data_IF_315102680093
#
_entry.id   IF_315102680093
#
_cell.length_a   1.000
_cell.length_b   1.000
_cell.length_c   1.000
_cell.angle_alpha   90.00
_cell.angle_beta   90.00
_cell.angle_gamma   90.00
#
_symmetry.space_group_name_H-M   'P 1'
#
loop_
_entity.id
_entity.type
_entity.pdbx_description
1 polymer ?
#
# COMPACT_ATOMS: atom_id res chain seq x y z
N UNK A 1 -19.30 -19.64 8.41
CA UNK A 1 -18.64 -18.18 9.23
C UNK A 1 -18.98 -18.25 10.92
N UNK A 2 -20.35 -18.74 11.17
CA UNK A 2 -21.14 -19.33 12.75
C UNK A 2 -20.32 -19.46 13.63
N UNK A 3 -19.44 -20.89 13.22
CA UNK A 3 -18.87 -21.54 14.28
C UNK A 3 -17.44 -21.35 14.88
N UNK A 4 -16.53 -20.58 13.90
CA UNK A 4 -15.42 -19.95 14.23
C UNK A 4 -15.61 -18.78 15.81
N UNK A 5 -16.23 -17.95 15.35
CA UNK A 5 -16.81 -17.07 16.58
C UNK A 5 -17.48 -17.97 18.02
N UNK A 6 -17.99 -18.97 17.74
CA UNK A 6 -18.17 -19.79 18.91
C UNK A 6 -17.37 -20.36 19.73
N UNK A 7 -16.02 -20.86 18.95
CA UNK A 7 -14.85 -21.66 19.35
C UNK A 7 -13.98 -20.50 20.19
N UNK A 8 -13.96 -19.37 19.62
CA UNK A 8 -13.28 -18.33 20.02
C UNK A 8 -13.85 -17.39 21.33
N UNK A 9 -15.23 -17.86 21.44
CA UNK A 9 -16.31 -17.18 23.03
C UNK A 9 -16.35 -18.14 24.02
N UNK A 10 -15.99 -20.21 23.54
CA UNK A 10 -15.85 -20.64 24.25
C UNK A 10 -14.52 -21.00 25.46
N UNK A 11 -13.57 -20.36 24.90
CA UNK A 11 -12.27 -20.32 25.93
C UNK A 11 -12.28 -19.05 26.82
N UNK A 12 -13.40 -18.56 26.64
CA UNK A 12 -13.12 -17.00 27.52
C UNK A 12 -14.18 -17.11 29.02
N UNK A 13 -14.34 -18.33 29.61
CA UNK A 13 -15.49 -18.49 30.49
C UNK A 13 -14.84 -18.56 31.97
N UNK A 14 -13.22 -18.55 32.31
CA UNK A 14 -12.68 -18.14 33.29
C UNK A 14 -12.29 -16.71 33.67
N UNK A 15 -12.47 -15.38 32.87
CA UNK A 15 -12.23 -14.05 32.97
C UNK A 15 -13.73 -14.09 32.98
N UNK A 16 -14.00 -12.31 33.51
CA UNK A 16 -15.23 -11.68 33.16
C UNK A 16 -14.77 -10.80 31.53
N UNK A 17 -15.41 -11.25 31.06
CA UNK A 17 -15.43 -10.03 29.29
C UNK A 17 -15.16 -8.13 29.86
N UNK A 18 -15.79 -7.99 31.39
CA UNK A 18 -15.11 -7.22 31.42
C UNK A 18 -13.80 -6.61 31.51
N UNK A 19 -12.98 -7.67 31.92
CA UNK A 19 -11.36 -7.77 32.59
C UNK A 19 -10.55 -7.39 30.69
N UNK A 20 -11.11 -7.96 30.05
CA UNK A 20 -10.52 -7.89 28.51
C UNK A 20 -11.05 -6.71 27.86
N UNK A 21 -11.58 -5.80 28.25
CA UNK A 21 -12.09 -4.81 27.88
C UNK A 21 -11.08 -3.57 28.66
N UNK A 22 -10.53 -3.50 29.68
CA UNK A 22 -10.07 -2.99 30.87
C UNK A 22 -8.64 -2.75 30.39
N UNK A 23 -8.34 -3.29 29.21
CA UNK A 23 -6.68 -3.62 29.07
C UNK A 23 -6.62 -2.16 27.97
N UNK A 24 -5.39 -1.39 28.49
CA UNK A 24 -5.14 0.11 27.61
C UNK A 24 -4.91 0.04 26.16
N UNK A 25 -5.63 0.86 25.83
CA UNK A 25 -5.60 1.53 24.02
C UNK A 25 -4.27 2.18 23.71
N UNK A 26 -3.23 1.85 23.47
CA UNK A 26 -2.16 2.43 22.75
C UNK A 26 -2.78 3.30 21.30
N UNK A 27 -2.83 4.67 21.75
CA UNK A 27 -3.00 5.87 20.31
C UNK A 27 -1.40 6.33 19.79
N UNK A 28 -1.81 6.66 18.62
CA UNK A 28 -0.70 7.06 18.31
C UNK A 28 -1.05 8.01 16.38
N UNK A 29 -0.90 9.53 16.98
CA UNK A 29 -1.17 10.41 16.22
C UNK A 29 0.36 10.58 15.80
N UNK A 30 -0.01 10.91 14.08
CA UNK A 30 0.89 11.24 13.22
C UNK A 30 0.79 12.08 12.28
N UNK A 31 1.74 13.04 11.74
CA UNK A 31 1.59 13.88 11.42
C UNK A 31 3.03 14.10 10.48
N UNK A 32 3.00 13.86 8.93
CA UNK A 32 3.50 13.56 7.76
C UNK A 32 3.84 14.60 6.97
N UNK A 33 4.70 15.51 6.47
CA UNK A 33 4.85 16.26 5.67
C UNK A 33 6.30 16.22 4.11
N UNK A 34 5.56 15.72 3.42
CA UNK A 34 6.43 15.36 2.15
C UNK A 34 6.38 16.30 0.85
N UNK A 35 6.98 15.71 0.30
CA UNK A 35 7.33 16.26 -1.37
C UNK A 35 7.48 15.10 -2.28
N UNK A 36 6.63 15.07 -3.41
CA UNK A 36 6.88 14.21 -4.63
C UNK A 36 7.27 15.47 -5.78
N UNK A 37 7.83 14.68 -6.86
CA UNK A 37 7.92 15.72 -7.74
C UNK A 37 7.85 14.99 -8.69
N UNK A 38 6.31 14.23 -8.73
CA UNK A 38 6.43 13.46 -9.99
C UNK A 38 5.04 13.45 -9.52
N UNK A 39 4.10 14.09 -9.06
CA UNK A 39 2.77 13.40 -8.71
C UNK A 39 1.80 12.61 -9.22
N UNK A 40 1.56 12.75 -10.61
CA UNK A 40 1.09 12.31 -11.57
C UNK A 40 1.64 11.11 -12.21
N UNK A 41 3.16 10.75 -11.82
CA UNK A 41 3.91 9.92 -12.46
C UNK A 41 3.59 10.14 -14.42
N UNK A 42 4.42 11.36 -14.87
CA UNK A 42 4.59 11.44 -16.24
C UNK A 42 5.44 11.39 -16.74
N UNK A 43 5.40 10.69 -17.57
CA UNK A 43 6.82 10.75 -18.31
C UNK A 43 7.79 12.24 -18.63
N UNK A 44 8.61 11.96 -19.38
CA UNK A 44 9.75 13.43 -19.99
C UNK A 44 8.26 13.84 -20.86
N UNK A 45 8.07 13.12 -22.06
CA UNK A 45 7.50 13.68 -23.11
C UNK A 45 5.70 14.13 -22.53
N UNK A 46 5.22 13.73 -21.54
CA UNK A 46 4.05 14.21 -20.40
C UNK A 46 4.66 15.19 -20.21
N UNK A 47 5.49 15.67 -19.57
CA UNK A 47 5.69 16.73 -18.77
C UNK A 47 6.30 17.96 -19.60
N UNK A 48 7.02 17.95 -20.71
CA UNK A 48 7.25 18.95 -21.76
C UNK A 48 5.73 19.20 -22.42
N UNK A 49 4.81 18.47 -22.64
CA UNK A 49 3.32 18.59 -23.36
C UNK A 49 2.76 19.29 -22.33
N UNK A 50 2.86 18.95 -20.70
CA UNK A 50 2.29 19.89 -19.74
C UNK A 50 2.58 20.94 -19.57
N UNK A 51 4.01 21.29 -19.85
CA UNK A 51 4.33 22.65 -20.15
C UNK A 51 3.54 23.46 -21.51
N UNK A 52 3.11 22.91 -22.00
CA UNK A 52 2.24 24.05 -23.56
C UNK A 52 0.63 23.62 -22.96
N UNK A 53 0.37 22.55 -22.63
CA UNK A 53 -1.18 22.20 -21.94
C UNK A 53 -1.53 21.51 -20.86
N UNK A 54 -1.86 23.00 -19.62
CA UNK A 54 -1.80 22.47 -18.08
C UNK A 54 -2.87 21.23 -17.89
N UNK A 55 -3.70 21.01 -19.04
CA UNK A 55 -4.84 20.20 -18.88
C UNK A 55 -4.74 18.83 -18.60
N UNK A 56 -3.34 18.47 -18.96
CA UNK A 56 -2.64 17.14 -18.74
C UNK A 56 -2.70 16.98 -17.07
N UNK A 57 -2.62 18.17 -16.18
CA UNK A 57 -2.18 18.54 -15.11
C UNK A 57 -2.98 18.57 -14.21
N UNK A 58 -4.63 18.66 -14.86
CA UNK A 58 -5.85 18.18 -14.19
C UNK A 58 -6.24 19.74 -12.86
N UNK A 59 -5.64 20.91 -13.79
CA UNK A 59 -5.58 22.32 -13.19
C UNK A 59 -5.13 22.59 -12.28
N UNK A 60 -3.63 22.02 -11.83
CA UNK A 60 -2.57 22.05 -10.96
C UNK A 60 -1.59 22.73 -12.45
N UNK A 61 -0.75 23.68 -11.61
CA UNK A 61 0.48 24.36 -12.12
C UNK A 61 1.52 24.12 -12.47
N UNK A 62 1.68 22.93 -11.43
CA UNK A 62 3.11 22.24 -11.48
C UNK A 62 3.02 20.65 -11.66
N UNK A 63 3.96 20.12 -11.93
CA UNK A 63 3.33 18.12 -11.91
C UNK A 63 4.43 18.06 -10.48
N UNK A 64 4.58 18.83 -9.22
CA UNK A 64 5.14 18.43 -7.99
C UNK A 64 4.37 18.66 -7.39
N UNK A 65 4.48 18.26 -5.96
CA UNK A 65 3.52 19.14 -4.90
C UNK A 65 4.27 18.84 -3.69
N UNK A 66 4.20 19.72 -2.23
CA UNK A 66 4.14 19.15 -1.17
C UNK A 66 2.80 18.54 -0.40
N UNK A 67 2.70 17.54 -0.28
CA UNK A 67 1.34 16.90 1.24
C UNK A 67 1.97 16.71 1.92
N UNK A 68 0.61 16.87 2.51
CA UNK A 68 0.54 16.87 3.95
C UNK A 68 -0.40 15.72 4.47
N UNK A 69 0.02 14.80 5.26
CA UNK A 69 -0.38 13.34 6.13
C UNK A 69 -0.79 13.38 7.17
N UNK A 70 -2.17 13.74 7.88
CA UNK A 70 -2.52 13.40 9.35
C UNK A 70 -2.85 11.93 9.42
N UNK A 71 -2.41 11.09 10.44
CA UNK A 71 -2.85 9.28 10.70
C UNK A 71 -3.21 9.47 12.35
N UNK A 72 -3.75 8.57 12.29
CA UNK A 72 -4.46 8.11 14.00
C UNK A 72 -4.42 6.70 13.77
N UNK A 73 -3.34 5.50 14.40
CA UNK A 73 -3.92 4.46 14.46
C UNK A 73 -4.08 4.12 16.10
N UNK A 74 -4.67 2.71 16.63
CA UNK A 74 -4.86 2.27 18.17
C UNK A 74 -4.67 0.90 17.57
N UNK A 75 -4.08 0.46 18.88
CA UNK A 75 -3.91 -1.14 19.42
C UNK A 75 -4.28 -1.38 20.64
N UNK A 76 -4.83 -2.77 20.07
CA UNK A 76 -5.68 -2.84 22.17
C UNK A 76 -4.78 -4.13 21.78
N UNK A 77 -4.11 -4.82 23.18
CA UNK A 77 -3.47 -6.12 23.06
C UNK A 77 -3.97 -6.74 24.25
N UNK A 78 -5.40 -8.19 23.82
CA UNK A 78 -5.99 -8.59 24.99
C UNK A 78 -5.08 -9.86 25.35
N UNK A 79 -4.43 -9.81 26.69
CA UNK A 79 -3.99 -11.21 26.76
C UNK A 79 -4.79 -12.26 27.58
N UNK A 80 -4.91 -13.33 26.70
CA UNK A 80 -5.33 -14.56 26.88
C UNK A 80 -4.78 -15.66 28.32
N UNK A 81 -5.63 -16.27 29.12
CA UNK A 81 -5.22 -17.00 29.96
C UNK A 81 -3.80 -17.55 30.27
N UNK A 82 -3.57 -18.34 28.93
CA UNK A 82 -2.01 -18.77 28.51
C UNK A 82 -1.29 -17.48 28.58
N UNK A 83 -0.47 -17.35 29.28
CA UNK A 83 0.40 -15.88 28.55
C UNK A 83 1.09 -15.55 27.83
N UNK A 84 1.79 -16.43 26.50
CA UNK A 84 2.02 -17.03 25.55
C UNK A 84 1.24 -16.29 24.62
N UNK A 85 -0.11 -16.48 24.98
CA UNK A 85 -1.21 -16.31 24.09
C UNK A 85 -1.75 -14.74 23.67
N UNK A 86 -1.74 -13.76 22.65
CA UNK A 86 -2.25 -13.01 22.96
C UNK A 86 -3.23 -12.58 21.51
N UNK A 87 -4.30 -11.65 21.76
CA UNK A 87 -5.05 -11.15 20.61
C UNK A 87 -4.53 -9.58 20.27
N UNK A 88 -4.60 -9.33 19.00
CA UNK A 88 -4.09 -7.77 19.39
C UNK A 88 -5.29 -7.78 18.04
N UNK A 89 -5.97 -6.43 17.88
CA UNK A 89 -6.46 -5.26 17.67
C UNK A 89 -5.96 -3.94 16.93
N UNK A 90 -5.94 -4.08 16.12
CA UNK A 90 -5.02 -3.29 15.28
C UNK A 90 -5.88 -1.75 14.25
N UNK A 91 -6.02 -0.92 14.02
CA UNK A 91 -6.60 0.41 13.06
C UNK A 91 -5.55 1.73 13.05
N UNK A 92 -5.71 1.55 11.77
CA UNK A 92 -4.78 3.27 11.49
C UNK A 92 -5.31 3.78 10.31
N UNK A 93 -5.88 4.56 10.13
CA UNK A 93 -6.79 5.43 9.25
C UNK A 93 -5.53 6.94 8.89
N UNK A 94 -5.54 7.10 7.59
CA UNK A 94 -4.83 8.27 7.02
C UNK A 94 -5.42 9.49 6.19
N UNK A 95 -5.29 10.64 6.39
CA UNK A 95 -5.52 11.74 5.61
C UNK A 95 -4.55 12.33 4.89
N UNK A 96 -4.69 12.22 3.45
CA UNK A 96 -3.57 12.73 2.53
C UNK A 96 -4.39 14.08 1.70
N UNK A 97 -3.56 15.44 1.94
CA UNK A 97 -3.94 16.34 0.94
C UNK A 97 -2.72 16.55 0.60
N UNK A 98 -2.23 16.88 -1.13
CA UNK A 98 -1.95 17.54 -1.79
C UNK A 98 -1.91 19.05 -2.23
N UNK A 99 -0.91 19.98 -1.99
CA UNK A 99 -1.15 21.34 -1.69
C UNK A 99 -1.51 21.66 -3.47
N UNK A 100 -0.57 21.28 -4.22
CA UNK A 100 -0.96 21.70 -5.40
C UNK A 100 -1.68 20.74 -6.23
N UNK A 101 -2.33 19.80 -5.90
CA UNK A 101 -3.37 18.18 -6.61
C UNK A 101 -4.59 18.35 -5.60
N UNK A 102 -5.43 19.36 -5.22
CA UNK A 102 -7.09 19.40 -4.67
C UNK A 102 -7.88 18.09 -5.10
N UNK A 103 -7.41 17.35 -5.93
CA UNK A 103 -8.11 16.12 -6.52
C UNK A 103 -7.53 14.67 -5.91
N UNK A 104 -6.66 14.79 -5.42
CA UNK A 104 -5.11 13.98 -4.39
C UNK A 104 -5.77 14.16 -3.72
N UNK A 105 -6.77 14.47 -2.83
CA UNK A 105 -6.96 14.54 -1.28
C UNK A 105 -8.12 13.34 -1.28
N UNK A 106 -7.55 12.28 -0.36
CA UNK A 106 -8.10 10.71 -0.12
C UNK A 106 -7.69 10.52 1.28
N UNK A 107 -8.43 9.57 1.69
CA UNK A 107 -8.02 8.59 3.00
C UNK A 107 -8.09 7.25 2.32
N UNK A 108 -7.35 6.96 3.63
CA UNK A 108 -7.16 5.37 3.43
C UNK A 108 -7.51 4.77 4.86
N UNK A 109 -7.42 3.37 5.23
CA UNK A 109 -7.68 2.81 6.44
C UNK A 109 -7.81 0.96 6.56
N UNK A 110 -7.08 0.79 7.48
CA UNK A 110 -7.21 -0.54 8.19
C UNK A 110 -7.45 -1.21 9.36
N UNK A 111 -8.47 -2.32 9.40
CA UNK A 111 -8.44 -2.97 10.76
C UNK A 111 -8.04 -4.44 10.64
N UNK A 112 -7.00 -4.75 11.74
CA UNK A 112 -6.48 -6.04 11.61
C UNK A 112 -6.66 -6.78 12.82
N UNK A 113 -7.27 -7.97 13.12
CA UNK A 113 -7.28 -8.68 14.03
C UNK A 113 -5.91 -10.00 13.70
N UNK A 114 -5.30 -9.68 15.16
CA UNK A 114 -4.07 -11.03 15.16
C UNK A 114 -3.99 -11.70 16.29
N UNK A 115 -3.66 -12.68 16.02
CA UNK A 115 -4.06 -14.03 17.01
C UNK A 115 -2.48 -14.50 16.90
N UNK A 116 -1.51 -14.61 18.16
CA UNK A 116 -0.37 -14.59 18.82
C UNK A 116 0.07 -15.85 19.71
N UNK A 117 0.30 -16.67 19.31
CA UNK A 117 0.79 -18.10 20.11
C UNK A 117 1.66 -18.90 20.20
N UNK A 118 3.02 -17.39 19.94
CA UNK A 118 4.23 -17.74 20.56
C UNK A 118 5.39 -16.64 19.53
N UNK A 119 6.56 -16.54 19.86
CA UNK A 119 7.14 -15.68 18.97
C UNK A 119 7.27 -16.55 17.43
N UNK A 120 7.20 -15.14 16.91
CA UNK A 120 7.12 -14.89 15.41
C UNK A 120 5.64 -16.14 14.56
N UNK A 121 4.96 -16.75 15.65
CA UNK A 121 3.54 -17.43 15.60
C UNK A 121 2.17 -16.40 15.49
N UNK A 122 2.11 -16.39 14.49
CA UNK A 122 0.69 -15.34 14.57
C UNK A 122 -0.19 -16.11 13.15
N UNK A 123 -1.35 -15.80 13.33
CA UNK A 123 -2.59 -15.90 12.15
C UNK A 123 -3.20 -14.40 12.02
N UNK A 124 -3.09 -13.98 11.11
CA UNK A 124 -3.69 -12.10 10.97
C UNK A 124 -4.54 -12.14 9.47
N UNK A 125 -5.53 -11.45 10.48
CA UNK A 125 -6.73 -11.14 9.37
C UNK A 125 -6.84 -9.36 9.09
N UNK A 126 -6.87 -8.59 7.99
CA UNK A 126 -6.87 -7.31 7.93
C UNK A 126 -7.89 -7.04 6.62
N UNK A 127 -8.58 -6.02 6.98
CA UNK A 127 -9.78 -5.43 5.83
C UNK A 127 -8.72 -4.17 5.77
N UNK A 128 -8.74 -3.50 4.42
CA UNK A 128 -7.91 -2.11 4.17
C UNK A 128 -9.03 -1.41 3.07
N UNK A 129 -9.23 -0.64 3.17
CA UNK A 129 -9.71 0.60 2.10
C UNK A 129 -9.08 1.73 1.67
N UNK A 130 -9.34 1.66 0.18
CA UNK A 130 -8.40 3.18 0.05
C UNK A 130 -9.40 3.78 -0.64
N UNK A 131 -10.01 5.22 -0.27
CA UNK A 131 -11.27 5.79 -0.84
C UNK A 131 -11.01 6.82 -2.25
N UNK A 132 -11.43 6.79 -3.36
CA UNK A 132 -11.07 8.17 -4.04
C UNK A 132 -9.98 8.26 -4.64
N UNK A 133 -9.06 7.52 -4.45
CA UNK A 133 -7.75 7.64 -5.31
C UNK A 133 -7.36 8.36 -6.30
N UNK A 134 -7.27 9.75 -6.78
CA UNK A 134 -7.26 10.35 -8.03
C UNK A 134 -5.73 9.80 -8.59
N UNK A 135 -5.39 9.35 -9.78
CA UNK A 135 -4.40 9.49 -10.37
C UNK A 135 -4.33 10.50 -11.53
N UNK A 136 -5.16 10.69 -12.55
CA UNK A 136 -5.06 11.66 -13.57
C UNK A 136 -6.22 12.13 -14.43
N UNK A 137 -5.71 12.67 -14.98
CA UNK A 137 -6.97 12.82 -16.22
C UNK A 137 -7.06 12.07 -17.43
N UNK A 138 -7.64 11.77 -18.01
CA UNK A 138 -7.63 10.73 -19.09
C UNK A 138 -8.90 10.69 -19.93
N UNK A 139 -8.21 10.68 -21.07
CA UNK A 139 -9.51 10.58 -22.40
C UNK A 139 -10.55 9.19 -21.70
N UNK A 140 -12.10 9.56 -21.95
CA UNK A 140 -12.88 8.33 -21.82
C UNK A 140 -13.11 8.11 -22.91
N UNK A 141 -12.82 7.24 -24.10
CA UNK A 141 -13.05 6.34 -25.19
C UNK A 141 -14.50 6.15 -25.62
N UNK A 142 -15.72 5.74 -24.53
CA UNK A 142 -16.56 5.69 -24.59
C UNK A 142 -17.34 7.14 -25.16
N UNK A 143 -16.86 8.28 -24.87
CA UNK A 143 -17.04 10.03 -25.36
C UNK A 143 -16.75 10.18 -26.36
N UNK A 144 -17.41 10.81 -27.56
CA UNK A 144 -16.74 11.63 -28.68
C UNK A 144 -16.26 12.79 -28.36
N UNK A 145 -16.74 13.50 -27.72
CA UNK A 145 -15.53 14.72 -27.20
C UNK A 145 -14.45 14.50 -26.69
N UNK A 146 -13.68 14.96 -27.35
CA UNK A 146 -12.07 15.17 -27.41
C UNK A 146 -11.77 15.43 -25.74
N UNK A 147 -12.40 15.56 -24.61
CA UNK A 147 -11.79 16.06 -23.19
C UNK A 147 -11.54 14.59 -22.44
N UNK A 148 -10.84 15.35 -21.52
CA UNK A 148 -10.33 15.02 -20.51
C UNK A 148 -10.94 14.61 -19.06
N UNK A 149 -11.16 13.67 -18.29
CA UNK A 149 -12.02 13.21 -17.13
C UNK A 149 -11.15 13.09 -16.17
N UNK A 150 -11.53 13.17 -14.73
CA UNK A 150 -10.87 13.04 -13.31
C UNK A 150 -10.91 11.68 -13.53
N UNK A 151 -9.90 10.63 -13.31
CA UNK A 151 -9.66 9.45 -13.32
C UNK A 151 -9.13 8.85 -11.90
N UNK A 152 -10.02 8.40 -10.45
CA UNK A 152 -9.64 7.81 -9.21
C UNK A 152 -10.36 6.27 -9.40
N UNK A 153 -9.69 5.72 -7.93
CA UNK A 153 -10.49 4.14 -8.02
C UNK A 153 -10.41 4.41 -6.33
N UNK A 154 -11.19 3.17 -6.42
CA UNK A 154 -11.49 2.84 -4.32
C UNK A 154 -10.47 1.50 -4.28
N UNK A 155 -10.15 1.09 -3.58
CA UNK A 155 -9.87 -0.02 -3.48
C UNK A 155 -10.35 -0.87 -1.95
N UNK A 156 -10.78 -2.34 -1.90
CA UNK A 156 -11.07 -2.79 -0.80
C UNK A 156 -10.54 -4.08 -1.15
N UNK A 157 -9.41 -4.17 -0.21
CA UNK A 157 -8.66 -5.59 0.59
C UNK A 157 -9.24 -6.11 1.66
N UNK A 158 -9.14 -7.46 1.21
CA UNK A 158 -9.12 -8.38 2.60
C UNK A 158 -7.67 -9.00 2.14
N UNK A 159 -7.27 -9.73 3.49
CA UNK A 159 -5.76 -10.48 3.72
C UNK A 159 -5.65 -11.22 4.48
N UNK A 160 -5.40 -12.63 4.47
CA UNK A 160 -4.97 -13.10 5.60
C UNK A 160 -3.66 -13.64 5.23
N UNK A 161 -2.81 -13.74 6.21
CA UNK A 161 -1.41 -13.87 6.84
C UNK A 161 -1.19 -15.20 7.98
N UNK A 162 -0.57 -15.88 7.81
CA UNK A 162 0.52 -16.94 8.64
C UNK A 162 1.82 -16.59 9.05
N UNK A 163 2.01 -16.63 10.19
CA UNK A 163 3.98 -16.75 9.96
C UNK A 163 4.33 -17.92 11.33
N UNK A 164 5.00 -18.58 10.76
CA UNK A 164 5.47 -19.33 11.84
C UNK A 164 6.57 -19.82 11.65
N UNK A 165 8.07 -19.77 12.41
CA UNK A 165 9.15 -19.31 12.90
C UNK A 165 9.48 -21.44 12.20
N UNK A 166 10.76 -20.80 11.37
CA UNK A 166 11.48 -22.42 11.12
C UNK A 166 12.59 -22.55 12.08
N UNK A 167 13.21 -21.69 12.59
CA UNK A 167 15.15 -21.71 13.15
C UNK A 167 14.68 -20.86 14.36
N UNK A 168 15.75 -20.18 15.23
CA UNK A 168 16.05 -19.15 15.72
C UNK A 168 15.83 -17.83 14.83
N UNK A 169 15.53 -17.11 15.04
CA UNK A 169 15.10 -15.62 14.91
C UNK A 169 15.03 -15.66 13.36
N UNK A 170 14.72 -16.94 12.54
CA UNK A 170 14.54 -16.98 11.23
C UNK A 170 12.90 -17.85 10.70
N UNK A 171 11.93 -17.06 10.65
CA UNK A 171 10.94 -16.97 10.11
C UNK A 171 10.34 -16.98 8.79
N UNK A 172 9.43 -17.66 8.49
CA UNK A 172 8.51 -17.51 7.48
C UNK A 172 7.33 -16.83 7.63
N UNK A 173 6.32 -16.38 6.25
CA UNK A 173 5.28 -15.56 6.25
C UNK A 173 4.67 -15.65 4.98
N UNK A 174 3.52 -16.49 5.10
CA UNK A 174 2.45 -16.78 4.16
C UNK A 174 1.55 -15.69 3.94
N UNK A 175 1.13 -15.61 3.19
CA UNK A 175 -0.32 -14.47 2.90
C UNK A 175 -1.00 -14.45 1.60
N UNK A 176 -2.33 -14.33 1.48
CA UNK A 176 -3.30 -14.11 0.15
C UNK A 176 -3.78 -12.66 0.40
N UNK A 177 -4.21 -12.54 -0.36
CA UNK A 177 -5.40 -10.91 -0.32
C UNK A 177 -5.98 -11.21 -1.12
N UNK A 178 -7.04 -10.65 -1.78
CA UNK A 178 -8.25 -10.46 -2.40
C UNK A 178 -8.34 -8.82 -2.47
N UNK A 179 -8.31 -7.84 -3.96
CA UNK A 179 -8.80 -6.75 -3.91
C UNK A 179 -9.51 -6.53 -4.68
N UNK A 180 -10.67 -5.32 -4.67
CA UNK A 180 -11.47 -5.30 -5.25
C UNK A 180 -11.41 -3.61 -5.58
N UNK A 181 -11.07 -3.45 -7.08
CA UNK A 181 -10.32 -1.92 -7.36
C UNK A 181 -11.68 -1.38 -8.01
N UNK A 182 -12.24 -0.32 -8.09
CA UNK A 182 -13.70 -0.13 -9.00
C UNK A 182 -13.19 1.53 -9.31
N UNK A 183 -12.88 1.84 -10.37
CA UNK A 183 -12.74 3.33 -11.11
C UNK A 183 -14.11 3.67 -10.76
N UNK A 184 -14.25 5.26 -10.92
CA UNK A 184 -14.84 6.56 -11.47
C UNK A 184 -15.48 5.89 -12.21
N UNK A 185 -17.19 6.23 -12.48
CA UNK A 185 -18.01 6.05 -13.74
C UNK A 185 -17.58 5.93 -14.98
N UNK A 186 -16.63 7.15 -15.61
CA UNK A 186 -16.31 7.45 -16.61
C UNK A 186 -14.68 5.88 -16.79
N UNK A 187 -14.53 5.61 -16.65
CA UNK A 187 -13.53 4.49 -16.38
C UNK A 187 -13.73 3.35 -15.62
N UNK A 188 -14.96 2.47 -15.77
CA UNK A 188 -15.03 1.70 -15.16
C UNK A 188 -14.46 0.53 -15.71
N UNK A 189 -13.94 0.57 -17.23
CA UNK A 189 -13.57 -0.38 -18.06
C UNK A 189 -12.16 -1.07 -17.33
N UNK A 190 -11.80 -0.15 -15.93
CA UNK A 190 -10.53 -0.82 -15.80
C UNK A 190 -10.94 -1.35 -14.45
N UNK A 191 -12.08 -1.62 -13.91
CA UNK A 191 -12.63 -2.23 -12.52
C UNK A 191 -12.05 -3.74 -12.72
N UNK A 192 -11.61 -4.07 -11.72
CA UNK A 192 -10.71 -5.33 -11.41
C UNK A 192 -10.79 -5.95 -9.74
N UNK A 193 -10.64 -7.07 -10.51
CA UNK A 193 -10.23 -8.34 -9.20
C UNK A 193 -9.53 -8.55 -9.10
N UNK A 194 -8.63 -8.43 -7.91
CA UNK A 194 -6.80 -8.65 -7.88
C UNK A 194 -6.63 -10.08 -6.85
N UNK A 195 -6.08 -10.92 -6.92
CA UNK A 195 -5.91 -12.08 -6.06
C UNK A 195 -4.10 -11.95 -6.05
N UNK A 196 -3.69 -11.92 -4.64
CA UNK A 196 -2.25 -12.21 -5.10
C UNK A 196 -2.10 -12.95 -3.53
N UNK A 197 -0.94 -13.82 -3.72
CA UNK A 197 -0.59 -14.42 -2.94
C UNK A 197 1.27 -13.94 -2.27
N UNK A 198 1.88 -14.27 -1.19
CA UNK A 198 3.02 -13.90 -1.13
C UNK A 198 3.85 -14.61 0.03
N UNK A 199 4.86 -14.81 -0.48
CA UNK A 199 5.81 -15.50 0.79
C UNK A 199 7.25 -14.40 0.91
N UNK A 200 7.29 -14.73 1.94
CA UNK A 200 8.50 -13.90 3.20
C UNK A 200 9.59 -15.25 3.80
N UNK A 201 10.36 -14.92 3.84
CA UNK A 201 11.17 -15.06 4.61
C UNK A 201 11.85 -13.55 5.43
N UNK A 202 12.47 -14.36 6.60
CA UNK A 202 12.77 -12.83 7.39
C UNK A 202 13.69 -13.58 8.42
N UNK A 203 15.09 -12.80 8.90
CA UNK A 203 15.88 -13.11 9.58
C UNK A 203 16.20 -12.15 10.37
N UNK A 204 16.24 -12.28 11.37
CA UNK A 204 16.48 -11.37 12.65
C UNK A 204 18.30 -11.69 13.10
N UNK A 205 19.00 -11.15 13.21
CA UNK A 205 20.58 -11.01 13.06
C UNK A 205 20.58 -10.07 15.00
N UNK A 206 21.77 -10.77 15.51
CA UNK A 206 22.06 -10.04 17.00
C UNK A 206 22.35 -8.93 16.60
N UNK A 207 23.47 -8.41 16.22
CA UNK A 207 24.20 -7.15 16.33
C UNK A 207 23.77 -6.04 14.86
N UNK A 208 22.76 -6.90 14.19
CA UNK A 208 22.30 -6.36 13.33
C UNK A 208 21.07 -5.74 12.83
N UNK A 209 19.87 -6.54 12.71
CA UNK A 209 18.46 -5.90 12.96
C UNK A 209 18.33 -7.14 11.93
N UNK A 210 16.94 -6.31 10.67
CA UNK A 210 16.29 -7.86 9.93
C UNK A 210 16.60 -7.75 9.05
N UNK A 211 16.70 -8.42 8.30
CA UNK A 211 16.11 -8.70 6.58
C UNK A 211 15.58 -9.89 6.18
N UNK A 212 14.67 -9.17 5.48
CA UNK A 212 13.80 -9.71 4.82
C UNK A 212 13.73 -9.87 3.34
N UNK A 213 13.28 -11.27 2.58
CA UNK A 213 13.05 -11.62 1.77
C UNK A 213 11.42 -11.84 0.98
N UNK A 214 10.95 -11.30 0.25
CA UNK A 214 9.41 -11.45 -0.10
C UNK A 214 9.28 -11.31 -1.87
N UNK A 215 8.66 -12.65 -1.88
CA UNK A 215 8.17 -12.71 -3.33
C UNK A 215 6.77 -13.05 -3.06
N UNK A 216 5.59 -11.65 -4.39
CA UNK A 216 4.68 -11.86 -4.16
C UNK A 216 4.52 -12.42 -5.71
N UNK A 217 2.73 -12.86 -5.94
CA UNK A 217 2.22 -13.39 -7.05
C UNK A 217 0.50 -12.73 -7.06
N UNK A 218 0.37 -11.91 -8.39
CA UNK A 218 -0.84 -11.64 -8.47
C UNK A 218 -1.29 -11.80 -10.28
N UNK A 219 -2.80 -11.98 -9.95
CA UNK A 219 -3.23 -11.72 -11.34
C UNK A 219 -4.57 -10.70 -10.70
N UNK A 220 -4.70 -10.05 -11.95
CA UNK A 220 -5.71 -9.12 -11.61
C UNK A 220 -6.58 -9.71 -12.85
N UNK A 221 -8.12 -9.82 -12.54
CA UNK A 221 -9.05 -10.00 -13.44
C UNK A 221 -9.97 -8.49 -14.12
N UNK A 222 -9.86 -7.90 -15.28
CA UNK A 222 -11.27 -7.30 -15.41
C UNK A 222 -12.21 -7.93 -15.58
N UNK A 223 -13.18 -7.46 -14.46
CA UNK A 223 -14.33 -7.63 -14.43
C UNK A 223 -15.40 -7.24 -15.41
N UNK A 224 -15.42 -5.87 -16.07
CA UNK A 224 -16.02 -5.51 -16.94
C UNK A 224 -15.89 -5.96 -18.57
N UNK A 225 -14.64 -6.56 -18.66
CA UNK A 225 -14.73 -7.09 -20.11
C UNK A 225 -15.68 -7.77 -21.09
N UNK A 226 -15.86 -7.08 -21.55
CA UNK A 226 -17.04 -7.61 -22.98
C UNK A 226 -18.37 -7.56 -22.62
N UNK A 227 -18.61 -6.27 -21.04
CA UNK A 227 -20.09 -5.43 -20.89
C UNK A 227 -20.12 -4.40 -22.74
N UNK A 228 -21.18 -3.70 -22.09
CA UNK A 228 -21.72 -2.49 -22.99
C UNK A 228 -21.12 -1.94 -23.60
N UNK A 229 -20.03 -1.28 -22.71
CA UNK A 229 -19.67 -0.04 -23.37
C UNK A 229 -18.52 -0.52 -23.89
N UNK A 230 -18.22 0.34 -25.33
CA UNK A 230 -16.85 0.45 -26.66
C UNK A 230 -15.76 -0.16 -25.60
N UNK A 231 -15.69 1.19 -25.01
CA UNK A 231 -13.95 0.76 -23.59
C UNK A 231 -13.99 -0.84 -23.18
N UNK A 232 -15.18 -1.34 -22.78
CA UNK A 232 -15.48 -2.90 -22.19
C UNK A 232 -15.14 -3.58 -23.13
N UNK A 233 -14.74 -3.56 -24.10
CA UNK A 233 -14.42 -4.66 -25.50
C UNK A 233 -12.80 -5.11 -25.64
N UNK A 234 -11.97 -4.17 -24.93
CA UNK A 234 -10.16 -4.56 -24.31
C UNK A 234 -10.42 -4.72 -23.12
N UNK A 235 -10.10 -6.36 -23.39
CA UNK A 235 -9.13 -6.69 -21.95
C UNK A 235 -8.12 -6.18 -21.57
N UNK A 236 -8.24 -5.91 -20.41
CA UNK A 236 -7.28 -5.62 -18.98
C UNK A 236 -6.59 -6.06 -18.00
N UNK A 237 -6.67 -7.04 -17.86
CA UNK A 237 -6.04 -8.54 -17.63
C UNK A 237 -5.12 -7.92 -17.09
N UNK A 238 -4.15 -8.62 -16.14
CA UNK A 238 -2.76 -8.75 -16.20
C UNK A 238 -2.25 -9.30 -14.96
N UNK A 239 -0.81 -9.78 -14.82
CA UNK A 239 0.08 -10.82 -14.07
C UNK A 239 0.77 -9.64 -13.75
N UNK A 240 0.97 -10.49 -12.02
CA UNK A 240 1.81 -8.99 -11.13
C UNK A 240 2.88 -9.85 -11.30
N UNK A 241 4.03 -9.85 -10.79
CA UNK A 241 5.46 -10.42 -9.89
C UNK A 241 6.06 -9.49 -9.21
N UNK A 242 6.14 -9.00 -7.92
CA UNK A 242 6.88 -8.50 -7.04
C UNK A 242 7.97 -9.14 -6.21
N UNK A 243 9.41 -9.05 -6.48
CA UNK A 243 10.44 -9.05 -5.40
C UNK A 243 10.50 -7.74 -4.17
N UNK A 244 10.80 -7.76 -3.09
CA UNK A 244 10.84 -6.73 -1.91
C UNK A 244 11.58 -7.27 -1.02
N UNK A 245 12.87 -6.63 -0.89
CA UNK A 245 13.87 -7.19 0.31
C UNK A 245 13.82 -5.68 1.10
N UNK A 246 13.53 -5.83 1.83
CA UNK A 246 13.96 -4.25 3.34
C UNK A 246 14.47 -5.16 4.50
N UNK A 247 15.82 -4.50 4.54
CA UNK A 247 17.02 -4.30 5.63
C UNK A 247 16.33 -3.06 6.52
N UNK A 248 16.82 -3.26 7.89
CA UNK A 248 16.78 -2.20 9.12
C UNK A 248 17.85 -3.05 9.78
N UNK A 249 18.33 -2.01 10.49
CA UNK A 249 19.47 -2.12 11.41
C UNK A 249 19.12 -1.28 12.48
N UNK A 250 19.05 -1.59 13.83
CA UNK A 250 18.40 -1.12 14.95
C UNK A 250 19.13 -1.58 16.38
N UNK A 251 20.63 -1.24 16.38
CA UNK A 251 21.27 -1.50 17.14
C UNK A 251 22.24 0.51 17.59
N UNK A 252 21.04 1.34 17.69
CA UNK A 252 21.33 2.43 17.83
C UNK A 252 22.68 3.47 17.77
N UNK A 253 22.70 3.32 16.03
CA UNK A 253 23.82 4.08 15.87
C UNK A 253 23.56 5.53 15.76
N UNK A 254 24.73 6.51 16.40
CA UNK A 254 24.36 7.91 16.15
C UNK A 254 23.23 8.53 16.94
N UNK A 255 22.65 7.31 18.10
CA UNK A 255 21.23 7.96 18.61
C UNK A 255 19.88 7.80 17.68
N UNK A 256 20.82 7.42 16.90
CA UNK A 256 19.34 7.09 15.90
C UNK A 256 18.71 5.45 16.34
N UNK A 257 17.16 5.39 16.46
CA UNK A 257 16.34 3.69 16.91
C UNK A 257 16.82 3.09 15.89
N UNK A 258 16.78 3.36 14.18
CA UNK A 258 16.47 2.29 12.99
C UNK A 258 17.09 3.27 11.89
N UNK A 259 17.84 2.94 11.46
CA UNK A 259 18.14 2.95 10.17
C UNK A 259 17.99 1.35 8.81
N UNK A 260 17.52 2.15 8.06
CA UNK A 260 16.37 0.70 6.92
C UNK A 260 16.94 0.98 5.43
N UNK A 261 16.74 0.55 4.87
CA UNK A 261 16.62 0.27 3.21
C UNK A 261 15.79 -0.80 2.98
N UNK A 262 15.31 -0.24 1.56
CA UNK A 262 14.40 -1.23 1.01
C UNK A 262 14.62 -1.46 -0.33
N UNK A 263 14.81 -2.44 -1.02
CA UNK A 263 14.84 -2.72 -2.57
C UNK A 263 13.31 -3.10 -3.15
N UNK A 264 12.98 -2.98 -3.79
CA UNK A 264 11.36 -3.06 -4.49
C UNK A 264 11.31 -3.59 -5.90
N UNK A 265 11.46 -4.75 -6.95
CA UNK A 265 11.01 -4.98 -7.90
C UNK A 265 9.50 -5.56 -8.56
N UNK A 266 9.12 -4.50 -9.44
CA UNK A 266 7.54 -4.77 -9.67
C UNK A 266 7.47 -5.23 -11.13
N UNK A 267 6.95 -6.46 -11.63
CA UNK A 267 6.99 -6.44 -13.25
C UNK A 267 5.38 -7.18 -13.34
N UNK A 268 4.85 -5.99 -14.68
CA UNK A 268 3.40 -6.27 -14.28
C UNK A 268 3.40 -6.59 -16.26
N UNK A 269 2.95 -7.51 -16.23
CA UNK A 269 2.73 -7.93 -17.54
C UNK A 269 0.97 -8.06 -18.26
N UNK A 270 0.14 -7.48 -19.26
CA UNK A 270 -0.71 -7.98 -19.77
C UNK A 270 -0.75 -8.78 -20.47
N UNK A 271 -1.88 -9.52 -20.50
CA UNK A 271 -1.77 -11.08 -21.14
C UNK A 271 -2.73 -10.33 -22.95
N UNK A 272 -3.44 -9.89 -23.02
CA UNK A 272 -3.85 -9.87 -24.12
C UNK A 272 -3.05 -8.51 -25.09
N UNK A 273 -3.28 -9.00 -26.54
CA UNK A 273 -2.90 -8.57 -27.93
C UNK A 273 -3.58 -8.21 -28.97
N UNK A 274 -3.96 -6.86 -28.45
CA UNK A 274 -4.94 -6.60 -29.52
C UNK A 274 -5.08 -5.36 -30.27
N UNK A 275 -4.72 -5.58 -31.26
CA UNK A 275 -4.76 -4.46 -32.08
C UNK A 275 -5.46 -2.98 -32.44
N UNK A 276 -6.27 -3.47 -31.71
CA UNK A 276 -7.09 -1.82 -31.46
C UNK A 276 -7.06 -1.03 -29.85
N UNK A 277 -6.10 -2.12 -29.15
CA UNK A 277 -5.91 -1.37 -28.08
C UNK A 277 -3.84 -1.03 -28.36
N UNK A 278 -3.44 -0.39 -28.78
CA UNK A 278 -1.96 -0.33 -28.26
C UNK A 278 -1.34 0.07 -26.98
N UNK A 279 -2.22 0.54 -26.38
CA UNK A 279 -1.66 0.90 -24.97
C UNK A 279 -1.61 -0.21 -24.13
N UNK A 280 -2.08 -1.08 -24.30
CA UNK A 280 -2.24 -2.23 -23.31
C UNK A 280 -1.97 -3.48 -23.94
N UNK A 281 -2.08 -3.50 -25.38
CA UNK A 281 -1.50 -4.85 -25.88
C UNK A 281 -0.15 -5.39 -25.97
N UNK A 282 0.09 -6.53 -25.25
CA UNK A 282 1.58 -7.04 -25.41
C UNK A 282 2.11 -6.21 -24.55
N UNK A 283 1.76 -5.20 -23.48
CA UNK A 283 2.69 -4.29 -22.44
C UNK A 283 3.38 -4.95 -20.89
N UNK A 284 4.76 -4.58 -20.94
CA UNK A 284 5.11 -5.16 -19.77
C UNK A 284 5.35 -3.79 -19.06
N UNK A 285 5.42 -3.31 -17.76
CA UNK A 285 5.92 -2.84 -16.77
C UNK A 285 7.16 -3.45 -16.03
N UNK A 286 7.94 -2.69 -15.70
CA UNK A 286 9.39 -2.86 -14.38
C UNK A 286 9.35 -2.03 -13.73
N UNK A 287 8.97 -1.75 -12.60
CA UNK A 287 9.32 -0.79 -11.61
C UNK A 287 10.03 -1.19 -10.66
N UNK A 288 10.88 -0.36 -10.31
CA UNK A 288 11.90 -0.06 -9.11
C UNK A 288 11.57 1.02 -8.18
N UNK A 289 11.60 0.63 -6.62
CA UNK A 289 11.45 1.59 -5.92
C UNK A 289 12.31 1.00 -4.84
N UNK A 290 13.57 2.25 -4.51
CA UNK A 290 14.51 2.29 -3.23
C UNK A 290 14.06 3.00 -2.24
N UNK A 291 13.95 2.78 -1.05
CA UNK A 291 13.49 3.63 -0.05
C UNK A 291 14.99 3.57 0.75
N UNK A 292 15.40 5.04 1.81
CA UNK A 292 15.96 4.92 2.47
C UNK A 292 15.32 5.46 3.88
N UNK A 293 15.46 5.10 5.08
CA UNK A 293 14.87 5.81 6.04
C UNK A 293 15.86 5.80 7.27
N UNK A 294 15.36 6.82 7.91
CA UNK A 294 15.87 6.91 9.56
C UNK A 294 14.43 7.44 10.38
N UNK A 295 15.27 6.62 11.52
CA UNK A 295 13.85 6.47 12.74
C UNK A 295 15.00 7.37 13.90
N UNK A 296 13.98 8.50 15.04
CA UNK A 296 14.84 8.65 16.04
C UNK A 296 13.42 8.82 17.01
N UNK A 297 13.69 8.38 18.51
CA UNK A 297 12.90 8.84 19.49
C UNK A 297 13.58 10.09 20.23
N UNK A 298 12.85 11.12 19.68
CA UNK A 298 12.63 12.60 20.25
C UNK A 298 12.81 12.27 21.75
N UNK A 299 11.88 11.73 21.89
CA UNK A 299 11.14 11.30 23.90
C UNK A 299 10.59 10.00 23.37
N UNK A 300 10.14 9.63 24.82
CA UNK A 300 9.47 7.99 25.13
C UNK A 300 8.52 7.95 23.80
N UNK A 301 7.62 8.98 24.18
CA UNK A 301 6.13 8.97 23.12
C UNK A 301 6.71 9.80 21.94
N UNK A 302 7.82 10.24 21.71
CA UNK A 302 7.38 10.96 20.53
C UNK A 302 8.69 10.72 19.86
N UNK A 303 8.63 10.21 18.43
CA UNK A 303 9.60 9.66 17.32
C UNK A 303 9.38 10.88 16.30
N UNK A 304 10.39 10.79 15.77
CA UNK A 304 10.84 11.75 14.12
C UNK A 304 11.38 10.26 13.28
N UNK A 305 10.81 10.27 12.27
CA UNK A 305 11.33 9.39 10.65
C UNK A 305 11.56 10.47 9.29
N UNK A 306 12.05 10.12 9.04
CA UNK A 306 13.11 11.17 7.57
C UNK A 306 12.77 9.71 6.44
N UNK A 307 12.71 10.07 5.40
CA UNK A 307 12.54 8.62 4.34
C UNK A 307 12.51 9.23 3.18
N UNK A 308 13.35 8.48 2.18
CA UNK A 308 13.39 9.16 0.98
C UNK A 308 13.56 7.77 -0.05
N UNK A 309 12.60 8.34 -1.22
CA UNK A 309 11.94 6.55 -2.27
C UNK A 309 12.38 7.40 -3.53
N UNK A 310 13.06 6.53 -4.52
CA UNK A 310 13.41 6.87 -5.52
C UNK A 310 12.66 5.47 -6.23
N UNK A 311 11.97 6.05 -7.18
CA UNK A 311 11.11 5.34 -7.74
C UNK A 311 10.99 5.45 -9.42
N UNK A 312 11.74 4.06 -10.28
CA UNK A 312 11.29 4.40 -11.77
C UNK A 312 10.46 3.83 -12.38
N UNK A 313 9.91 3.60 -13.29
CA UNK A 313 9.28 2.52 -14.03
C UNK A 313 9.98 2.17 -15.35
N UNK A 314 10.15 1.54 -16.27
CA UNK A 314 10.26 1.27 -17.47
C UNK A 314 9.16 0.44 -18.34
N UNK A 315 8.80 0.95 -18.77
CA UNK A 315 7.23 0.01 -20.12
C UNK A 315 8.32 -0.03 -21.54
N UNK A 316 7.68 -1.89 -21.48
CA UNK A 316 8.19 -2.53 -22.31
C UNK A 316 6.94 -2.67 -23.23
N UNK A 317 6.63 -2.13 -24.04
CA UNK A 317 5.75 -2.34 -25.53
C UNK A 317 6.03 -2.35 -26.97
N UNK A 318 5.47 -2.92 -27.98
CA UNK A 318 5.32 -3.03 -29.30
C UNK A 318 5.61 -1.58 -29.81
N UNK A 319 4.62 -0.60 -29.55
CA UNK A 319 4.77 1.00 -29.78
C UNK A 319 5.85 1.81 -29.38
N UNK A 320 7.01 2.40 -30.02
CA UNK A 320 8.07 2.76 -28.57
C UNK A 320 7.46 3.89 -28.26
N UNK A 321 6.58 4.65 -28.95
CA UNK A 321 5.49 5.84 -27.86
C UNK A 321 5.00 5.36 -26.89
N UNK A 322 4.17 4.62 -26.79
CA UNK A 322 4.04 3.86 -25.49
C UNK A 322 4.98 3.83 -24.60
N UNK A 323 6.28 2.92 -24.87
CA UNK A 323 6.90 2.72 -23.76
C UNK A 323 7.61 4.07 -23.35
N UNK A 324 7.90 5.28 -24.36
CA UNK A 324 7.80 6.54 -23.63
C UNK A 324 6.93 7.06 -22.86
N UNK A 325 5.61 7.13 -22.93
CA UNK A 325 4.92 7.57 -22.50
C UNK A 325 4.25 6.83 -21.18
N UNK A 326 4.48 6.31 -20.70
CA UNK A 326 4.48 5.09 -19.95
C UNK A 326 5.64 4.97 -18.79
N UNK A 327 6.79 5.53 -19.10
CA UNK A 327 8.17 5.21 -18.35
C UNK A 327 8.02 6.53 -17.82
N UNK A 328 8.35 6.68 -16.23
CA UNK A 328 8.90 7.50 -16.01
C UNK A 328 9.92 7.17 -14.49
N UNK A 329 10.30 8.45 -13.90
CA UNK A 329 10.88 8.67 -12.51
C UNK A 329 10.25 9.55 -11.64
N UNK A 330 10.95 8.88 -10.49
CA UNK A 330 10.14 9.75 -9.32
C UNK A 330 10.82 9.84 -8.04
N UNK A 331 10.82 11.02 -7.24
CA UNK A 331 11.30 11.67 -6.03
C UNK A 331 10.40 11.92 -5.03
N UNK A 332 10.35 10.96 -3.86
CA UNK A 332 9.18 11.37 -2.82
C UNK A 332 10.89 11.88 -1.67
N UNK A 333 10.30 12.11 -0.89
CA UNK A 333 10.90 12.95 0.42
C UNK A 333 9.64 13.22 1.50
N UNK A 334 10.27 12.47 2.74
CA UNK A 334 9.03 13.11 3.93
C UNK A 334 9.87 12.94 5.35
N UNK A 335 9.33 13.78 5.96
CA UNK A 335 9.46 13.42 7.43
C UNK A 335 8.13 13.12 8.23
N UNK A 336 7.80 12.25 9.32
CA UNK A 336 6.86 12.32 9.92
C UNK A 336 7.22 12.49 11.63
N UNK A 337 6.45 12.64 12.36
CA UNK A 337 6.41 13.17 13.85
C UNK A 337 5.19 12.38 14.23
N UNK A 338 5.36 11.25 15.26
CA UNK A 338 4.21 9.94 15.80
C UNK A 338 4.71 10.91 16.93
N UNK A 339 3.11 10.93 17.73
CA UNK A 339 3.11 11.04 19.35
C UNK A 339 2.41 9.57 19.64
N UNK A 340 3.02 9.31 20.32
CA UNK A 340 2.32 7.90 21.28
C UNK A 340 2.15 8.37 22.42
N UNK A 341 0.43 8.01 23.05
CA UNK A 341 -0.25 8.10 23.93
C UNK A 341 -0.79 6.79 24.70
N UNK A 342 -0.88 6.55 25.74
CA UNK A 342 -1.70 5.24 26.31
C UNK A 342 -2.84 5.71 27.18
N UNK A 343 -3.83 5.06 26.49
CA UNK A 343 -5.58 5.50 27.37
C UNK A 343 -5.62 4.32 28.25
N UNK A 344 -5.51 4.32 29.40
CA UNK A 344 -5.80 3.67 30.37
C UNK A 344 -6.93 3.68 30.98
N UNK A 345 -8.40 3.40 31.25
CA UNK A 345 -9.06 3.72 32.26
C UNK A 345 -9.05 2.32 33.39
N UNK A 346 -8.81 3.90 34.26
CA UNK A 346 -9.07 3.49 36.03
C UNK A 346 -10.12 2.98 36.57
#
# INVERSE_FOLDING_TARGET
MRYIAIILLSNLWGQTWVDYLRSPVKWTVGLTNGYDNNVLRLSPIEKDNAALNQTILGGAKTFDSHYIRFSLSGLKKIQLADREKQIQLFFKSNISNYIHYKNRQHWSGYVKASYHWGAYRRLEYMVSHLNDYYMRHYKDLDITVNQLFTCSFTDREQRLLVSHPIKLRLWVTGSISYTQRYYDPSFTEFDSDITMTALKLSKRFRDFGTVSVEGIYGIADNITFGKVAKSSNLDRSYRHMELYIPMSYDQGVLGLKEVGFSLRADFRRYGVEDISDPLHSGRSHRETKFDIWVEKNLKENLMISCTIRLRNRYTDSRHDWVSELKSFDQLQAWISIEWKMLYDRY
#
